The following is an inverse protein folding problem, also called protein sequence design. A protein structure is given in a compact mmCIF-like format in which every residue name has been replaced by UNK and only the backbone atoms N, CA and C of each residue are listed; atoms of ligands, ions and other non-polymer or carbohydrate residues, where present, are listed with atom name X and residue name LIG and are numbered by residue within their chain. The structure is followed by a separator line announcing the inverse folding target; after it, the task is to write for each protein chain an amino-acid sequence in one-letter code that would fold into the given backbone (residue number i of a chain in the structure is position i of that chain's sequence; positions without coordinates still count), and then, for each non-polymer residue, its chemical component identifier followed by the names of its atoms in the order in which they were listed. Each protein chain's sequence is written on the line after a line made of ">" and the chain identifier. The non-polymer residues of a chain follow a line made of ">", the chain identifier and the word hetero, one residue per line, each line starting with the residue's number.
data_IF_773140054943
#
_entry.id   IF_773140054943
#
_cell.length_a   1.000
_cell.length_b   1.000
_cell.length_c   1.000
_cell.angle_alpha   90.00
_cell.angle_beta   90.00
_cell.angle_gamma   90.00
#
_symmetry.space_group_name_H-M   'P 1'
#
loop_
_entity.id
_entity.type
_entity.pdbx_description
1 polymer ?
#
# COMPACT_ATOMS: atom_id res chain seq x y z
N UNK A 1 7.27 -1.64 -17.45
CA UNK A 1 7.94 -1.99 -16.13
C UNK A 1 7.46 -3.70 -15.54
N UNK A 2 8.63 -4.31 -16.12
CA UNK A 2 8.28 -5.57 -15.56
C UNK A 2 8.59 -5.83 -14.05
N UNK A 3 7.58 -6.24 -13.25
CA UNK A 3 7.28 -6.15 -11.85
C UNK A 3 8.00 -7.74 -12.15
N UNK A 4 9.33 -8.06 -11.06
CA UNK A 4 9.71 -9.76 -11.33
C UNK A 4 9.10 -10.96 -9.96
N UNK A 5 8.57 -11.41 -10.41
CA UNK A 5 7.94 -12.43 -10.51
C UNK A 5 8.38 -13.26 -8.77
N UNK A 6 9.43 -13.17 -7.95
CA UNK A 6 10.08 -13.79 -6.87
C UNK A 6 9.93 -13.02 -5.93
N UNK A 7 9.11 -13.67 -5.13
CA UNK A 7 8.62 -13.26 -3.44
C UNK A 7 7.09 -12.67 -3.27
N UNK A 8 6.35 -12.71 -4.38
CA UNK A 8 5.30 -11.95 -4.26
C UNK A 8 4.08 -13.20 -3.82
N UNK A 9 2.97 -12.90 -2.98
CA UNK A 9 2.22 -13.79 -2.61
C UNK A 9 0.86 -13.00 -3.22
N UNK A 10 -0.28 -13.98 -3.50
CA UNK A 10 -1.59 -13.45 -3.74
C UNK A 10 -2.26 -13.35 -2.47
N UNK A 11 -3.25 -12.61 -2.56
CA UNK A 11 -4.66 -12.47 -1.85
C UNK A 11 -6.25 -12.34 -2.52
N UNK A 12 -6.86 -12.73 -2.67
CA UNK A 12 -8.44 -12.53 -2.54
C UNK A 12 -8.92 -11.87 -1.90
N UNK A 13 -9.72 -10.42 -2.14
CA UNK A 13 -10.47 -9.66 -1.68
C UNK A 13 -11.81 -9.01 -2.73
N UNK A 14 -12.60 -8.97 -1.90
CA UNK A 14 -13.98 -8.84 -2.73
C UNK A 14 -14.30 -9.43 -3.99
N UNK A 15 -13.60 -10.53 -3.96
CA UNK A 15 -13.49 -11.37 -5.43
C UNK A 15 -12.68 -10.86 -6.59
N UNK A 16 -11.51 -10.01 -6.72
CA UNK A 16 -10.51 -9.42 -7.06
C UNK A 16 -9.32 -10.22 -6.44
N UNK A 17 -8.39 -10.30 -7.24
CA UNK A 17 -7.25 -11.01 -7.24
C UNK A 17 -6.02 -10.02 -6.99
N UNK A 18 -5.03 -9.57 -5.98
CA UNK A 18 -4.64 -8.96 -5.35
C UNK A 18 -3.11 -9.38 -5.56
N UNK A 19 -1.66 -9.26 -5.71
CA UNK A 19 -0.78 -9.12 -5.70
C UNK A 19 -0.15 -8.62 -4.97
N UNK A 20 0.53 -9.02 -3.49
CA UNK A 20 1.16 -8.48 -2.67
C UNK A 20 2.98 -8.57 -2.72
N UNK A 21 3.59 -7.53 -1.88
CA UNK A 21 4.86 -8.08 -1.78
C UNK A 21 5.67 -7.24 -1.00
N UNK A 22 6.40 -7.35 0.11
CA UNK A 22 7.58 -6.78 1.00
C UNK A 22 8.88 -6.48 0.42
N UNK A 23 9.16 -4.97 0.14
CA UNK A 23 10.42 -4.67 -0.01
C UNK A 23 11.36 -3.99 0.60
N UNK A 24 12.03 -4.63 1.52
CA UNK A 24 12.91 -4.13 2.38
C UNK A 24 13.96 -2.75 1.59
N UNK A 25 14.19 -1.55 1.67
CA UNK A 25 14.79 -1.09 0.92
C UNK A 25 15.85 -0.31 1.79
N UNK A 26 17.11 -0.89 2.07
CA UNK A 26 18.54 -1.03 2.75
C UNK A 26 19.32 0.30 2.50
N UNK A 27 18.75 1.01 1.41
CA UNK A 27 19.37 2.14 0.69
C UNK A 27 19.89 3.19 2.03
N UNK A 28 20.71 3.05 2.55
CA UNK A 28 21.71 4.27 3.18
C UNK A 28 20.88 5.19 3.86
N UNK A 29 19.70 5.15 3.97
CA UNK A 29 19.16 6.11 4.81
C UNK A 29 17.96 5.64 6.13
N UNK A 30 17.81 4.58 6.29
CA UNK A 30 17.30 3.65 6.96
C UNK A 30 16.90 2.47 7.08
N UNK A 31 16.78 1.52 7.59
CA UNK A 31 15.66 0.11 7.00
C UNK A 31 13.98 0.61 6.75
N UNK A 32 14.09 0.89 5.22
CA UNK A 32 12.80 1.07 5.32
C UNK A 32 11.76 -0.01 4.47
N UNK A 33 11.41 -0.33 5.41
CA UNK A 33 10.28 -1.89 4.90
C UNK A 33 8.93 -1.46 4.74
N UNK A 34 8.88 -1.57 3.02
CA UNK A 34 7.79 -0.67 2.63
C UNK A 34 6.78 -2.14 1.78
N UNK A 35 5.90 -2.10 1.81
CA UNK A 35 4.75 -3.04 0.95
C UNK A 35 3.74 -2.93 -0.10
N UNK A 36 3.92 -3.52 -0.58
CA UNK A 36 3.13 -3.17 -2.67
C UNK A 36 2.10 -3.87 -2.83
N UNK A 37 1.37 -3.33 -2.75
CA UNK A 37 0.05 -4.32 -3.52
C UNK A 37 -0.76 -3.64 -4.86
N UNK A 38 -0.74 -4.41 -5.16
CA UNK A 38 -1.35 -4.24 -6.76
C UNK A 38 -2.37 -5.53 -7.14
N UNK A 39 -4.05 -4.80 -8.01
CA UNK A 39 -4.44 -5.72 -8.81
C UNK A 39 -3.81 -6.69 -10.01
N UNK A 40 -4.28 -7.68 -10.07
CA UNK A 40 -3.90 -8.26 -11.36
C UNK A 40 -4.32 -7.40 -12.70
N UNK A 41 -5.55 -6.60 -12.77
CA UNK A 41 -5.40 -5.90 -13.87
C UNK A 41 -4.75 -4.68 -13.73
N UNK A 42 -3.36 -4.36 -12.69
CA UNK A 42 -2.69 -3.56 -12.64
C UNK A 42 -3.72 -2.05 -12.75
N UNK A 43 -4.55 -1.96 -12.19
CA UNK A 43 -5.17 -0.35 -12.45
C UNK A 43 -5.16 0.04 -10.99
N UNK A 44 -5.26 -1.05 -9.73
CA UNK A 44 -5.11 -0.50 -8.71
C UNK A 44 -3.20 -1.00 -8.05
N UNK A 45 -2.54 -0.01 -7.55
CA UNK A 45 -1.43 -0.11 -7.00
C UNK A 45 -1.12 0.95 -6.24
N UNK A 46 -0.72 0.27 -4.68
CA UNK A 46 -0.63 1.14 -3.65
C UNK A 46 0.54 0.61 -3.09
N UNK A 47 1.44 1.31 -2.80
CA UNK A 47 2.37 1.17 -1.73
C UNK A 47 2.35 1.64 -0.16
N UNK A 48 2.63 1.30 0.37
CA UNK A 48 2.36 1.40 2.14
C UNK A 48 4.08 1.45 2.91
N UNK A 49 4.49 2.08 3.43
CA UNK A 49 5.27 2.66 4.22
C UNK A 49 5.66 2.05 5.74
N UNK A 50 5.63 1.22 5.98
CA UNK A 50 5.41 0.32 7.24
C UNK A 50 6.51 0.27 8.40
N UNK A 51 8.14 0.34 8.19
CA UNK A 51 9.04 1.27 9.20
C UNK A 51 9.62 2.37 8.05
N UNK A 52 9.53 3.25 8.97
CA UNK A 52 10.19 4.67 8.42
C UNK A 52 10.95 5.23 9.69
N UNK A 53 11.76 5.94 9.34
CA UNK A 53 12.84 6.56 10.24
C UNK A 53 12.10 7.73 11.43
N UNK A 54 10.58 8.18 10.44
CA UNK A 54 9.98 9.54 11.04
C UNK A 54 8.44 9.21 10.53
N UNK A 55 7.82 8.81 12.07
CA UNK A 55 6.42 7.97 12.29
C UNK A 55 5.31 9.29 12.06
N UNK A 56 5.53 10.65 12.14
CA UNK A 56 4.54 11.39 12.40
C UNK A 56 3.94 11.49 11.29
N UNK A 57 4.20 10.89 10.05
CA UNK A 57 3.22 10.77 9.01
C UNK A 57 3.20 9.51 8.38
N UNK A 58 2.29 8.82 9.03
CA UNK A 58 2.11 7.52 7.77
C UNK A 58 0.78 7.60 6.42
N UNK A 59 1.79 7.58 5.40
CA UNK A 59 1.38 7.63 3.98
C UNK A 59 1.30 6.27 3.42
N UNK A 60 -0.14 6.37 2.53
CA UNK A 60 -0.13 5.37 1.22
C UNK A 60 -0.04 6.19 0.18
N UNK A 61 1.32 5.52 -0.64
CA UNK A 61 1.48 5.73 -2.25
C UNK A 61 0.95 5.15 -2.79
N UNK A 62 -0.52 5.97 -3.83
CA UNK A 62 -1.03 5.72 -5.10
C UNK A 62 -0.37 5.55 -6.54
N UNK A 63 -0.16 4.73 -6.58
CA UNK A 63 0.55 3.90 -8.41
C UNK A 63 -0.32 3.62 -9.51
N UNK A 64 -1.28 3.39 -9.02
CA UNK A 64 -2.18 2.89 -10.06
C UNK A 64 -3.04 4.07 -10.50
N UNK A 65 -3.92 3.65 -11.86
CA UNK A 65 -4.42 4.59 -12.20
C UNK A 65 -6.09 4.55 -11.85
N UNK A 66 -6.66 3.70 -10.91
CA UNK A 66 -7.88 3.81 -9.89
C UNK A 66 -7.43 3.58 -8.49
N UNK A 67 -7.87 4.29 -7.54
CA UNK A 67 -8.45 4.14 -6.48
C UNK A 67 -9.76 4.61 -6.00
N UNK A 68 -10.27 3.54 -4.99
CA UNK A 68 -12.16 4.13 -4.73
C UNK A 68 -11.74 4.86 -3.54
N UNK A 69 -12.81 5.84 -4.30
CA UNK A 69 -13.02 7.23 -3.64
C UNK A 69 -12.19 8.37 -4.42
N UNK A 70 -11.32 8.20 -5.02
CA UNK A 70 -10.83 9.02 -6.03
C UNK A 70 -10.76 8.69 -7.86
N UNK A 71 -11.91 9.79 -8.26
CA UNK A 71 -12.85 10.09 -9.19
C UNK A 71 -11.78 9.51 -10.57
N UNK A 72 -10.11 10.61 -10.55
CA UNK A 72 -9.00 11.04 -11.04
C UNK A 72 -8.00 10.80 -10.78
N UNK A 73 -7.10 10.25 -11.06
CA UNK A 73 -6.30 9.68 -10.71
C UNK A 73 -5.05 10.43 -12.03
N UNK A 74 -4.36 11.79 -12.02
CA UNK A 74 -3.84 12.59 -13.32
C UNK A 74 -2.12 11.80 -13.18
N UNK A 75 -2.12 10.80 -13.85
CA UNK A 75 -1.03 9.74 -14.38
C UNK A 75 0.60 9.76 -13.03
N UNK A 76 0.39 10.49 -12.29
CA UNK A 76 1.32 10.94 -11.34
C UNK A 76 0.70 9.61 -9.67
N UNK A 77 1.72 9.32 -8.81
CA UNK A 77 1.75 9.09 -7.98
C UNK A 77 1.36 9.75 -6.87
N UNK A 78 0.47 9.40 -6.41
CA UNK A 78 -0.97 10.61 -5.49
C UNK A 78 0.06 9.87 -3.78
N UNK A 79 0.02 10.34 -2.85
CA UNK A 79 0.18 10.30 -1.26
C UNK A 79 -1.28 10.73 -0.53
N UNK A 80 -1.64 10.05 -0.05
CA UNK A 80 -3.17 9.74 1.00
C UNK A 80 -2.59 9.39 2.38
N UNK A 81 -2.52 10.52 3.29
CA UNK A 81 -2.74 10.19 4.60
C UNK A 81 -3.62 8.87 4.88
N UNK A 82 -2.64 8.15 6.08
CA UNK A 82 -3.22 6.70 5.89
C UNK A 82 -2.92 6.37 7.59
N UNK A 83 -3.90 5.72 8.27
CA UNK A 83 -3.80 5.24 9.46
C UNK A 83 -2.65 4.33 9.87
N UNK A 84 -2.07 4.23 11.17
CA UNK A 84 -0.68 3.64 11.04
C UNK A 84 -0.81 1.84 11.58
N UNK A 85 -0.57 1.00 10.50
CA UNK A 85 -0.87 -0.15 10.29
C UNK A 85 0.07 -1.35 10.95
N UNK A 86 0.97 -0.54 11.84
CA UNK A 86 2.19 -1.14 12.29
C UNK A 86 0.91 -2.30 13.78
N UNK A 87 0.28 -1.62 13.97
CA UNK A 87 -1.05 -2.62 15.10
C UNK A 87 -1.41 -4.04 14.65
N UNK A 88 -1.25 -4.34 12.98
CA UNK A 88 -1.79 -5.00 12.49
C UNK A 88 -1.17 -6.14 12.17
N UNK A 89 0.27 -5.65 12.30
CA UNK A 89 1.65 -6.85 12.07
C UNK A 89 1.85 -7.76 13.54
N UNK A 90 1.94 -8.55 13.19
CA UNK A 90 2.59 -9.49 14.57
C UNK A 90 4.34 -9.82 14.06
N UNK A 91 4.47 -9.71 14.96
CA UNK A 91 6.03 -9.55 15.45
C UNK A 91 7.07 -9.03 14.73
N UNK A 92 6.27 -7.80 14.01
CA UNK A 92 6.82 -7.16 12.98
C UNK A 92 7.01 -7.45 11.31
N UNK A 93 6.24 -8.64 11.65
CA UNK A 93 6.46 -9.88 10.19
C UNK A 93 4.71 -9.01 9.37
N UNK A 94 4.85 -8.46 8.27
CA UNK A 94 3.49 -8.69 7.62
C UNK A 94 2.87 -9.86 6.93
N UNK A 95 1.68 -9.86 8.00
CA UNK A 95 1.00 -11.04 7.42
C UNK A 95 0.01 -11.09 6.31
N UNK A 96 -0.70 -12.13 5.65
CA UNK A 96 -1.92 -11.68 5.00
C UNK A 96 -3.17 -11.08 5.31
N UNK A 97 -3.29 -11.07 6.99
CA UNK A 97 -4.22 -10.31 7.96
C UNK A 97 -4.03 -9.31 7.81
N UNK A 98 -2.58 -8.81 7.71
CA UNK A 98 -2.30 -7.23 7.69
C UNK A 98 -2.51 -6.21 6.59
N UNK A 99 -2.51 -7.07 5.45
CA UNK A 99 -2.28 -6.84 3.57
C UNK A 99 -4.44 -6.64 3.64
N UNK A 100 -4.69 -7.81 4.04
CA UNK A 100 -6.41 -7.72 4.08
C UNK A 100 -6.88 -6.48 4.51
N UNK A 101 -6.45 -5.88 6.09
CA UNK A 101 -6.85 -4.99 6.98
C UNK A 101 -6.50 -3.56 5.90
N UNK A 102 -5.33 -3.33 4.88
CA UNK A 102 -5.12 -2.83 4.10
C UNK A 102 -5.97 -2.07 3.22
N UNK A 103 -6.17 -3.13 2.42
CA UNK A 103 -7.34 -3.52 1.88
C UNK A 103 -8.67 -2.97 2.04
N UNK A 104 -8.98 -3.45 3.21
CA UNK A 104 -10.59 -2.66 3.54
C UNK A 104 -10.05 -1.20 4.10
N UNK A 105 -9.33 -0.79 4.06
CA UNK A 105 -9.36 0.47 4.59
C UNK A 105 -9.10 1.13 3.04
N UNK A 106 -8.69 0.53 2.11
CA UNK A 106 -8.38 1.22 0.87
C UNK A 106 -9.70 0.96 -0.02
N UNK A 107 -10.14 0.23 0.34
CA UNK A 107 -11.82 0.22 0.14
C UNK A 107 -12.89 0.61 0.39
N UNK A 108 -12.74 1.25 1.60
CA UNK A 108 -14.09 2.02 2.30
C UNK A 108 -14.46 2.65 1.69
N UNK A 109 -15.69 3.52 0.89
CA UNK A 109 -15.49 4.10 0.35
C UNK A 109 -16.29 5.78 1.25
N UNK A 110 -16.59 5.49 2.64
CA UNK A 110 -17.02 6.58 3.46
C UNK A 110 -15.57 7.25 4.01
N UNK A 111 -14.78 6.94 3.42
CA UNK A 111 -13.41 7.56 4.31
C UNK A 111 -13.27 9.05 3.66
N UNK A 112 -12.88 9.89 4.45
CA UNK A 112 -12.20 11.52 3.87
C UNK A 112 -10.98 10.96 3.34
N UNK A 113 -10.30 11.20 2.03
CA UNK A 113 -9.14 10.91 1.47
C UNK A 113 -8.60 12.39 2.24
N UNK A 114 -7.79 12.37 2.76
CA UNK A 114 -6.73 13.66 2.95
C UNK A 114 -5.43 13.56 2.11
N UNK A 115 -5.68 14.05 1.03
CA UNK A 115 -4.13 14.41 0.21
C UNK A 115 -3.13 14.71 1.34
N UNK A 116 -1.44 14.11 0.96
CA UNK A 116 -0.42 14.65 1.56
C UNK A 116 0.23 15.80 0.51
N UNK A 117 -0.12 16.62 0.20
CA UNK A 117 0.77 17.53 -0.34
C UNK A 117 1.75 17.72 0.48
N UNK A 118 2.74 18.13 -0.34
CA UNK A 118 3.98 18.09 -0.32
C UNK A 118 4.58 19.33 0.55
#
# INVERSE_FOLDING_TARGET
>A
MAISKKKRRSIEYQGMRFLWWVKDDFDGNGNMLSVHMASEDKKFIVEHFLVKLNPAESYLTIVGHYFPGLDKMTGNSIRIVCPDFRSAMVDNVVTPKTIRSILEWCFQLDKEIVLCDR
#
